data_IF_217925643371
#
_entry.id   IF_217925643371
#
_cell.length_a   1.000
_cell.length_b   1.000
_cell.length_c   1.000
_cell.angle_alpha   90.00
_cell.angle_beta   90.00
_cell.angle_gamma   90.00
#
_symmetry.space_group_name_H-M   'P 1'
#
loop_
_entity.id
_entity.type
_entity.pdbx_description
1 polymer ?
#
# COMPACT_ATOMS: atom_id res chain seq x y z
N UNK A 1 2.12 -2.02 -12.42
CA UNK A 1 1.13 -2.59 -14.15
C UNK A 1 0.68 -4.00 -14.58
N UNK A 2 2.18 -4.57 -14.48
CA UNK A 2 2.16 -6.11 -15.00
C UNK A 2 1.53 -6.79 -13.51
N UNK A 3 1.10 -7.06 -12.25
CA UNK A 3 0.28 -7.68 -11.48
C UNK A 3 -0.54 -6.52 -10.57
N UNK A 4 -0.81 -5.34 -11.19
CA UNK A 4 -2.03 -4.77 -10.64
C UNK A 4 -2.53 -3.73 -11.81
N UNK A 5 -3.41 -4.42 -12.93
CA UNK A 5 -3.72 -3.76 -13.88
C UNK A 5 -5.02 -2.48 -13.57
N UNK A 6 -4.89 -2.55 -12.56
CA UNK A 6 -5.70 -1.75 -11.63
C UNK A 6 -5.19 -0.11 -11.42
N UNK A 7 -4.14 0.04 -10.83
CA UNK A 7 -2.83 1.09 -11.00
C UNK A 7 -1.87 1.36 -12.33
N UNK A 8 -2.71 0.74 -13.75
CA UNK A 8 -2.42 1.03 -14.85
C UNK A 8 -2.88 2.68 -15.14
N UNK A 9 -1.93 3.13 -16.03
CA UNK A 9 -1.89 5.07 -16.31
C UNK A 9 -1.75 6.02 -14.59
N UNK A 10 -1.20 5.50 -13.97
CA UNK A 10 -0.91 5.89 -12.57
C UNK A 10 0.44 6.07 -12.81
N UNK A 11 0.83 6.78 -11.68
CA UNK A 11 2.78 6.97 -11.25
C UNK A 11 3.01 6.01 -10.75
N UNK A 12 2.40 4.55 -9.97
CA UNK A 12 2.80 3.24 -10.22
C UNK A 12 3.57 2.64 -11.19
N UNK A 13 2.96 3.21 -12.52
CA UNK A 13 3.63 2.39 -13.84
C UNK A 13 5.27 2.44 -13.72
N UNK A 14 5.73 1.26 -14.00
CA UNK A 14 7.24 1.56 -14.11
C UNK A 14 8.21 1.04 -13.10
N UNK A 15 7.45 1.62 -11.43
CA UNK A 15 7.96 1.62 -10.01
C UNK A 15 8.32 -0.34 -10.06
N UNK A 16 9.41 -0.82 -10.34
CA UNK A 16 9.70 -2.33 -9.70
C UNK A 16 9.32 -2.72 -8.50
N UNK A 17 9.02 -4.20 -8.48
CA UNK A 17 7.82 -4.68 -7.04
C UNK A 17 9.32 -4.52 -6.27
N UNK A 18 10.41 -4.71 -6.50
CA UNK A 18 12.25 -4.75 -5.80
C UNK A 18 11.97 -3.20 -5.16
N UNK A 19 11.48 -2.14 -5.80
CA UNK A 19 11.83 -0.78 -5.23
C UNK A 19 10.52 -0.26 -4.18
N UNK A 20 8.92 -0.99 -4.34
CA UNK A 20 8.09 -1.27 -3.63
C UNK A 20 8.59 -1.75 -2.10
N UNK A 21 8.78 -2.86 -2.10
CA UNK A 21 9.53 -3.59 -1.00
C UNK A 21 10.35 -3.03 -0.01
N UNK A 22 10.84 -2.39 -0.42
CA UNK A 22 12.48 -1.59 -0.19
C UNK A 22 12.42 -0.17 0.33
N UNK A 23 10.88 0.17 -0.22
CA UNK A 23 10.31 1.39 0.55
C UNK A 23 11.02 2.42 -0.19
N UNK A 24 10.90 2.45 -1.18
CA UNK A 24 11.81 3.28 -2.39
C UNK A 24 11.23 3.31 -3.55
N UNK A 25 9.50 3.35 -3.27
CA UNK A 25 8.76 4.08 -4.50
C UNK A 25 9.09 5.14 -5.51
N UNK A 26 9.25 6.19 -4.60
CA UNK A 26 9.56 7.40 -5.07
C UNK A 26 8.29 8.65 -4.74
N UNK A 27 7.10 7.56 -4.41
CA UNK A 27 5.63 8.12 -4.02
C UNK A 27 5.60 9.28 -2.82
N UNK A 28 4.83 10.25 -3.37
CA UNK A 28 4.74 11.35 -2.38
C UNK A 28 3.62 11.28 -1.41
N UNK A 29 3.33 10.41 -0.76
CA UNK A 29 2.31 9.67 0.70
C UNK A 29 3.52 9.45 1.80
N UNK A 30 4.33 10.12 2.15
CA UNK A 30 5.43 9.60 2.95
C UNK A 30 4.70 9.70 4.49
N UNK A 31 4.67 9.16 5.36
CA UNK A 31 4.30 8.52 6.68
C UNK A 31 5.09 9.85 7.63
N UNK A 32 5.77 10.39 7.82
CA UNK A 32 6.53 11.62 8.08
C UNK A 32 5.47 12.95 7.72
N UNK A 33 5.08 13.09 6.59
CA UNK A 33 4.13 14.22 6.59
C UNK A 33 3.03 14.40 7.69
N UNK A 34 2.67 13.33 8.82
CA UNK A 34 2.08 13.20 9.74
C UNK A 34 0.65 13.02 9.03
N UNK A 35 0.14 11.92 9.89
CA UNK A 35 -0.95 11.52 10.94
C UNK A 35 -2.14 12.39 10.81
N UNK A 36 -2.05 13.49 11.72
CA UNK A 36 -2.59 14.69 12.27
C UNK A 36 -3.34 15.32 11.13
N UNK A 37 -2.90 15.84 10.02
CA UNK A 37 -3.24 16.83 8.86
C UNK A 37 -3.97 16.32 7.75
N UNK A 38 -5.20 16.96 8.27
CA UNK A 38 -6.18 16.32 7.20
C UNK A 38 -6.14 16.65 5.68
N UNK A 39 -5.17 17.18 5.85
CA UNK A 39 -4.50 17.80 4.13
C UNK A 39 -3.97 16.71 3.43
N UNK A 40 -3.34 15.75 4.27
CA UNK A 40 -1.95 14.77 4.17
C UNK A 40 -2.27 13.69 3.22
N UNK A 41 -1.66 13.41 1.71
CA UNK A 41 -1.44 12.38 1.40
C UNK A 41 -1.81 10.78 2.39
N UNK A 42 -1.17 10.77 3.60
CA UNK A 42 -1.18 9.76 4.44
C UNK A 42 -2.37 10.03 5.07
N UNK A 43 -3.09 10.77 5.70
CA UNK A 43 -4.54 10.84 6.42
C UNK A 43 -5.27 10.56 5.80
N UNK A 44 -5.42 11.13 4.67
CA UNK A 44 -6.45 10.20 3.50
C UNK A 44 -6.51 8.69 2.91
N UNK A 45 -5.18 8.20 3.06
CA UNK A 45 -5.00 7.06 3.12
C UNK A 45 -5.68 6.53 4.34
N UNK A 46 -5.42 6.38 5.15
CA UNK A 46 -5.95 6.09 6.60
C UNK A 46 -7.40 6.35 6.51
N UNK A 47 -7.63 7.45 5.87
CA UNK A 47 -8.92 8.14 6.00
C UNK A 47 -10.20 6.47 4.72
N UNK A 48 -9.36 6.73 3.79
CA UNK A 48 -10.01 5.15 2.90
C UNK A 48 -9.74 4.30 3.52
N UNK A 49 -8.85 3.33 4.43
CA UNK A 49 -8.84 2.43 5.28
C UNK A 49 -9.67 2.46 6.49
N UNK A 50 -10.80 3.68 6.66
CA UNK A 50 -11.30 3.39 8.06
C UNK A 50 -10.57 3.78 9.17
N UNK A 51 -9.14 3.92 9.30
CA UNK A 51 -8.66 4.16 10.50
C UNK A 51 -8.20 5.30 11.49
N UNK A 52 -8.99 6.19 10.65
CA UNK A 52 -9.19 7.76 11.15
C UNK A 52 -10.16 8.25 10.81
N UNK A 53 -10.78 9.57 11.52
CA UNK A 53 -11.81 10.08 11.30
C UNK A 53 -12.03 10.64 9.81
N UNK A 54 -13.47 10.15 9.13
CA UNK A 54 -13.51 10.79 8.00
C UNK A 54 -14.21 12.01 8.31
N UNK A 55 -13.17 13.07 7.73
CA UNK A 55 -13.26 14.42 7.99
C UNK A 55 -13.17 15.08 6.18
N UNK A 56 -12.57 14.18 5.24
CA UNK A 56 -12.64 14.36 3.93
C UNK A 56 -13.88 14.04 3.20
N UNK A 57 -13.97 14.02 1.88
CA UNK A 57 -15.09 13.01 1.00
C UNK A 57 -14.80 11.41 1.38
N UNK A 58 -15.79 11.17 1.12
CA UNK A 58 -15.35 9.40 1.00
C UNK A 58 -14.07 9.14 -0.33
N UNK A 59 -13.51 8.40 -0.74
CA UNK A 59 -12.86 7.75 -1.42
C UNK A 59 -12.38 6.13 -1.09
N UNK A 60 -12.26 5.53 -2.68
CA UNK A 60 -11.79 4.04 -2.25
C UNK A 60 -10.38 4.01 -1.99
N UNK A 61 -10.18 2.99 -1.38
CA UNK A 61 -8.47 2.70 -0.98
C UNK A 61 -7.63 2.80 -2.46
N UNK A 62 -8.39 2.31 -3.48
CA UNK A 62 -8.11 2.19 -5.07
C UNK A 62 -7.73 3.09 -5.54
N UNK A 63 -8.78 4.59 -5.55
CA UNK A 63 -9.19 5.53 -6.05
C UNK A 63 -7.82 6.10 -5.14
N UNK A 64 -7.21 5.97 -4.36
CA UNK A 64 -6.40 6.96 -3.33
C UNK A 64 -5.25 6.49 -3.69
N UNK A 65 -5.04 5.42 -4.09
CA UNK A 65 -3.92 5.16 -4.49
C UNK A 65 -3.46 5.42 -6.26
N UNK A 66 -4.61 5.33 -6.73
CA UNK A 66 -4.43 5.93 -8.43
C UNK A 66 -3.98 7.42 -7.92
N UNK A 67 -4.43 8.08 -7.36
CA UNK A 67 -4.05 9.36 -7.60
C UNK A 67 -2.96 10.02 -6.58
N UNK A 68 -1.92 8.85 -6.03
CA UNK A 68 -0.64 9.32 -5.51
C UNK A 68 0.15 9.91 -6.80
N UNK A 69 1.41 10.61 -6.22
CA UNK A 69 2.15 10.99 -6.92
C UNK A 69 3.45 10.66 -7.04
N UNK A 70 4.75 10.38 -8.01
CA UNK A 70 5.54 10.58 -7.87
C UNK A 70 6.31 12.04 -7.42
N UNK A 71 7.55 11.98 -6.24
CA UNK A 71 8.04 12.96 -6.51
C UNK A 71 9.51 12.65 -6.95
N UNK A 72 10.19 11.75 -6.83
CA UNK A 72 11.44 11.25 -7.10
C UNK A 72 11.37 9.64 -7.95
N UNK A 73 12.47 9.42 -8.99
CA UNK A 73 12.49 8.11 -9.34
C UNK A 73 12.56 6.95 -8.07
N UNK A 74 12.32 6.07 -8.39
CA UNK A 74 12.11 4.91 -7.77
C UNK A 74 13.22 4.11 -7.62
N UNK A 75 13.86 3.88 -6.55
CA UNK A 75 15.18 2.81 -6.01
C UNK A 75 16.41 3.58 -5.49
N UNK A 76 15.88 5.52 -6.04
CA UNK A 76 17.11 6.30 -5.83
C UNK A 76 17.10 6.73 -3.57
N UNK A 77 16.39 6.68 -3.59
CA UNK A 77 15.68 6.51 -1.58
C UNK A 77 15.08 6.02 -0.77
N UNK A 78 15.37 5.60 0.06
CA UNK A 78 14.55 4.86 0.89
C UNK A 78 13.21 6.10 2.19
N UNK A 79 12.28 5.81 1.28
CA UNK A 79 11.54 7.35 2.01
C UNK A 79 10.30 5.70 2.88
N UNK A 80 9.57 6.07 3.95
CA UNK A 80 8.44 4.89 4.70
C UNK A 80 7.36 5.74 4.07
N UNK A 81 6.50 5.17 3.04
CA UNK A 81 5.53 4.87 2.68
C UNK A 81 4.64 3.74 2.77
N UNK A 82 3.68 3.75 3.86
CA UNK A 82 2.86 2.80 4.26
C UNK A 82 2.10 1.83 2.77
N UNK A 83 1.98 2.99 1.76
CA UNK A 83 0.76 1.98 0.43
C UNK A 83 2.01 1.53 -0.20
N UNK A 84 3.10 1.80 -0.26
CA UNK A 84 3.98 0.44 -0.45
C UNK A 84 3.54 -0.85 -0.42
N UNK A 85 3.45 -0.63 1.11
CA UNK A 85 2.91 -2.34 1.85
C UNK A 85 1.37 -2.69 1.06
N UNK A 86 0.75 -1.51 1.48
CA UNK A 86 -0.30 -2.38 0.53
C UNK A 86 -0.84 -2.71 -0.72
N UNK A 87 0.24 -2.09 -1.40
CA UNK A 87 0.51 -1.94 -2.92
C UNK A 87 1.22 -3.70 -2.97
N UNK A 88 1.83 -4.07 -2.31
CA UNK A 88 2.47 -5.30 -2.32
C UNK A 88 1.44 -6.30 -1.94
N UNK A 89 0.61 -6.04 -1.04
CA UNK A 89 -0.28 -7.27 -0.34
C UNK A 89 -1.34 -7.41 -1.81
N UNK A 90 -1.86 -6.09 -2.23
CA UNK A 90 -2.56 -6.50 -3.59
C UNK A 90 -2.14 -7.06 -4.37
N UNK A 91 -0.26 -6.89 -4.31
CA UNK A 91 0.45 -8.18 -5.64
C UNK A 91 0.15 -9.60 -5.05
N UNK A 92 0.30 -9.61 -3.99
CA UNK A 92 0.58 -11.26 -3.38
C UNK A 92 -1.23 -11.47 -3.62
N UNK A 93 -2.51 -10.83 -3.59
CA UNK A 93 -3.61 -11.30 -3.32
C UNK A 93 -3.76 -11.76 -5.51
N UNK A 94 -3.26 -10.62 -6.14
CA UNK A 94 -3.41 -11.12 -7.52
C UNK A 94 -2.38 -12.20 -7.77
N UNK A 95 -1.55 -12.71 -7.50
CA UNK A 95 -0.36 -13.65 -7.68
C UNK A 95 -1.29 -15.01 -7.45
N UNK A 96 -1.22 -15.08 -5.67
CA UNK A 96 -2.32 -15.96 -5.45
C UNK A 96 -3.73 -16.42 -5.75
N UNK A 97 -4.14 -15.42 -6.21
CA UNK A 97 -6.05 -15.50 -6.78
C UNK A 97 -6.22 -15.65 -5.73
N UNK A 98 -5.79 -15.10 -4.01
CA UNK A 98 -6.59 -15.12 -2.89
C UNK A 98 -6.73 -13.91 -1.65
N UNK A 99 -7.62 -14.01 -1.47
CA UNK A 99 -7.47 -12.85 -0.39
C UNK A 99 -6.31 -12.52 0.77
N UNK A 100 -5.65 -11.58 0.70
CA UNK A 100 -4.57 -11.29 1.97
C UNK A 100 -4.56 -12.07 2.86
N UNK A 101 -5.30 -12.37 3.81
CA UNK A 101 -5.61 -12.53 4.94
C UNK A 101 -5.44 -14.60 5.10
N UNK A 102 -5.87 -14.85 3.71
CA UNK A 102 -5.51 -16.02 3.40
C UNK A 102 -4.22 -16.99 2.47
N UNK A 103 -3.92 -15.89 2.13
CA UNK A 103 -2.29 -16.29 1.53
C UNK A 103 -1.51 -16.04 2.58
N UNK A 104 -1.83 -15.05 3.75
CA UNK A 104 -1.05 -15.11 5.08
C UNK A 104 -0.47 -16.36 5.49
N UNK A 105 -2.03 -16.59 5.92
CA UNK A 105 -2.63 -18.20 6.56
C UNK A 105 -1.76 -19.35 6.06
N UNK A 106 -1.87 -19.35 4.96
CA UNK A 106 -1.14 -20.59 3.74
C UNK A 106 0.29 -20.01 3.76
N UNK A 107 0.37 -19.28 3.87
CA UNK A 107 2.20 -18.87 3.56
C UNK A 107 3.31 -18.49 4.45
N UNK A 108 2.85 -18.32 5.32
CA UNK A 108 3.58 -17.72 6.79
C UNK A 108 2.90 -18.44 8.28
N UNK A 109 1.37 -17.72 8.36
CA UNK A 109 0.91 -18.72 9.89
C UNK A 109 1.01 -19.92 10.18
N UNK A 110 0.72 -20.48 9.51
CA UNK A 110 0.31 -21.95 9.79
C UNK A 110 1.68 -22.77 9.58
N UNK A 111 2.84 -21.80 9.40
CA UNK A 111 3.78 -22.78 9.21
C UNK A 111 5.21 -22.03 10.40
N UNK A 112 5.05 -21.27 10.95
CA UNK A 112 5.76 -20.63 12.35
C UNK A 112 5.63 -20.91 13.28
N UNK A 113 4.28 -22.63 13.68
CA UNK A 113 4.26 -22.64 15.07
C UNK A 113 3.46 -21.69 16.44
N UNK A 114 2.50 -20.91 15.32
CA UNK A 114 1.99 -19.72 15.83
C UNK A 114 0.62 -20.50 16.44
N UNK A 115 0.63 -19.53 18.27
CA UNK A 115 -0.75 -20.38 19.27
C UNK A 115 -1.78 -20.02 18.76
N UNK A 116 -1.62 -18.62 18.73
CA UNK A 116 -3.17 -18.46 18.34
C UNK A 116 -3.03 -17.84 16.53
N UNK A 117 -4.52 -17.53 16.38
CA UNK A 117 -5.10 -16.57 14.81
C UNK A 117 -4.40 -15.08 15.23
N UNK A 118 -3.75 -14.97 13.98
CA UNK A 118 -3.43 -13.72 13.28
C UNK A 118 -5.24 -13.11 12.48
N UNK A 119 -5.18 -11.78 12.85
CA UNK A 119 -6.00 -11.12 12.59
C UNK A 119 -5.23 -9.71 11.58
N UNK A 120 -6.08 -9.71 10.47
CA UNK A 120 -5.50 -8.93 9.35
C UNK A 120 -6.52 -8.02 8.94
#
# INVERSE_FOLDING_TARGET
EQYLPDLADTEWVGISLRDIVNMSSGIDCQDSDGYQVTETCIYRYEESLGLTAPVNPPQSTLDTLRGMRQHRPAGEKYEYVSADTFVTGLVIETITGRPLWLALQDLVWSKIGAEADGLI
#
